data_IF_112057714622
#
_entry.id   IF_112057714622
#
_cell.length_a   1.000
_cell.length_b   1.000
_cell.length_c   1.000
_cell.angle_alpha   90.00
_cell.angle_beta   90.00
_cell.angle_gamma   90.00
#
_symmetry.space_group_name_H-M   'P 1'
#
loop_
_entity.id
_entity.type
_entity.pdbx_description
1 polymer ?
#
# COMPACT_ATOMS: atom_id res chain seq x y z
N UNK A 1 12.63 14.78 -36.36
CA UNK A 1 13.11 13.57 -35.36
C UNK A 1 12.64 14.17 -34.16
N UNK A 2 11.71 14.31 -33.62
CA UNK A 2 10.96 14.50 -31.98
C UNK A 2 11.68 13.53 -31.61
N UNK A 3 12.16 13.77 -30.29
CA UNK A 3 12.24 12.75 -29.29
C UNK A 3 11.29 12.82 -28.65
N UNK A 4 10.73 10.97 -28.84
CA UNK A 4 9.57 10.45 -28.33
C UNK A 4 9.53 11.43 -27.02
N UNK A 5 8.70 11.74 -26.37
CA UNK A 5 8.38 12.27 -25.05
C UNK A 5 8.59 11.29 -23.78
N UNK A 6 9.52 11.21 -23.34
CA UNK A 6 9.40 9.84 -22.26
C UNK A 6 8.04 10.34 -21.13
N UNK A 7 7.23 9.51 -21.35
CA UNK A 7 6.42 9.39 -20.16
C UNK A 7 6.79 9.91 -19.19
N UNK A 8 6.63 11.33 -18.59
CA UNK A 8 6.49 11.82 -17.15
C UNK A 8 7.11 10.65 -16.29
N UNK A 9 7.72 10.64 -15.21
CA UNK A 9 7.68 9.63 -14.77
C UNK A 9 6.72 9.81 -13.77
N UNK A 10 5.30 9.10 -13.74
CA UNK A 10 4.48 9.39 -12.88
C UNK A 10 4.99 9.10 -11.33
N UNK A 11 4.86 9.86 -10.16
CA UNK A 11 5.25 9.99 -8.45
C UNK A 11 3.71 9.84 -8.11
N UNK A 12 3.62 8.93 -7.26
CA UNK A 12 2.44 9.07 -6.19
C UNK A 12 2.76 8.84 -4.89
N UNK A 13 2.81 9.30 -3.97
CA UNK A 13 3.26 9.07 -2.54
C UNK A 13 2.03 8.60 -1.51
N UNK A 14 2.48 7.95 -1.17
CA UNK A 14 1.28 7.48 0.24
C UNK A 14 2.31 7.73 1.51
N UNK A 15 2.02 8.79 2.30
CA UNK A 15 2.46 8.82 3.80
C UNK A 15 1.48 8.84 5.18
N UNK A 16 1.85 8.18 6.06
CA UNK A 16 1.63 7.99 7.28
C UNK A 16 2.21 9.20 8.38
N UNK A 17 1.50 9.43 9.05
CA UNK A 17 1.88 10.49 10.24
C UNK A 17 1.32 9.40 11.60
N UNK A 18 2.69 9.63 12.43
CA UNK A 18 2.68 9.12 13.85
C UNK A 18 3.10 10.54 14.82
N UNK A 19 1.73 10.67 14.88
CA UNK A 19 1.74 11.48 16.40
C UNK A 19 1.52 10.59 17.29
N UNK A 20 2.26 11.54 18.57
CA UNK A 20 1.67 11.01 19.91
C UNK A 20 0.18 11.22 20.60
N UNK A 21 -0.33 12.14 19.63
CA UNK A 21 -1.83 12.43 20.15
C UNK A 21 -2.82 13.06 18.66
N UNK A 22 -3.80 12.47 18.62
CA UNK A 22 -4.36 12.10 17.60
C UNK A 22 -5.28 13.24 17.70
N UNK A 23 -5.60 14.67 17.06
CA UNK A 23 -6.50 15.35 16.76
C UNK A 23 -6.75 16.01 15.31
N UNK A 24 -7.69 16.16 15.18
CA UNK A 24 -8.95 16.43 13.38
C UNK A 24 -8.10 17.92 12.94
N UNK A 25 -7.29 18.87 14.11
CA UNK A 25 -6.92 20.42 13.86
C UNK A 25 -5.36 19.78 13.56
N UNK A 26 -4.57 19.18 14.40
CA UNK A 26 -3.61 18.37 13.87
C UNK A 26 -3.24 17.77 12.58
N UNK A 27 -4.04 16.79 12.18
CA UNK A 27 -4.28 16.21 10.75
C UNK A 27 -4.65 17.48 9.94
N UNK A 28 -5.52 18.60 10.03
CA UNK A 28 -5.46 19.54 9.02
C UNK A 28 -4.52 20.36 8.71
N UNK A 29 -3.62 20.97 10.07
CA UNK A 29 -2.14 21.48 9.84
C UNK A 29 -1.09 20.57 8.98
N UNK A 30 -1.16 18.99 9.36
CA UNK A 30 -0.28 18.26 8.58
C UNK A 30 -0.86 18.22 6.89
N UNK A 31 -1.84 18.00 6.51
CA UNK A 31 -2.21 18.26 5.30
C UNK A 31 -2.03 19.49 4.36
N UNK A 32 -1.77 21.40 5.39
CA UNK A 32 -1.55 21.98 4.78
C UNK A 32 0.15 22.05 4.36
N UNK A 33 0.83 21.35 5.10
CA UNK A 33 2.36 21.04 5.51
C UNK A 33 2.32 20.09 3.73
N UNK A 34 1.24 19.24 3.16
CA UNK A 34 1.68 18.31 2.08
C UNK A 34 1.05 19.46 1.20
N UNK A 35 0.26 20.34 1.23
CA UNK A 35 -0.67 21.33 0.08
C UNK A 35 0.73 22.30 -0.21
N UNK A 36 1.59 22.60 0.66
CA UNK A 36 2.81 23.68 0.41
C UNK A 36 3.43 22.82 -0.59
N UNK A 37 3.56 21.54 -0.95
CA UNK A 37 4.50 21.04 -1.69
C UNK A 37 3.91 20.67 -3.21
N UNK A 38 1.99 20.18 -3.06
CA UNK A 38 1.60 19.91 -4.26
C UNK A 38 -0.01 19.50 -3.74
N UNK A 39 -0.76 20.67 -4.82
CA UNK A 39 -1.93 20.82 -4.23
C UNK A 39 -2.82 19.24 -4.82
N UNK A 40 -2.38 18.27 -4.98
CA UNK A 40 -2.97 16.97 -5.40
C UNK A 40 -3.21 15.80 -4.70
N UNK A 41 -3.85 16.16 -3.10
CA UNK A 41 -4.15 15.53 -2.09
C UNK A 41 -4.94 14.78 -1.74
N UNK A 42 -4.88 13.80 -1.21
CA UNK A 42 -6.01 12.69 -1.03
C UNK A 42 -6.27 12.43 0.24
N UNK A 43 -6.34 12.95 1.21
CA UNK A 43 -6.83 12.48 2.63
C UNK A 43 -7.39 10.99 2.79
N UNK A 44 -7.00 10.48 3.87
CA UNK A 44 -7.30 9.19 4.65
C UNK A 44 -7.34 9.04 6.06
N UNK A 45 -8.20 9.75 7.09
CA UNK A 45 -8.04 10.46 8.13
C UNK A 45 -8.79 8.95 9.38
N UNK A 46 -9.18 7.86 8.24
CA UNK A 46 -9.22 6.34 9.20
C UNK A 46 -7.79 5.97 9.78
N UNK A 47 -6.92 6.36 8.37
CA UNK A 47 -5.38 5.57 8.57
C UNK A 47 -4.50 6.92 9.07
N UNK A 48 -4.99 8.08 9.46
CA UNK A 48 -3.94 8.90 10.28
C UNK A 48 -2.73 9.10 8.61
N UNK A 49 -3.43 9.38 7.43
CA UNK A 49 -2.42 8.92 5.77
C UNK A 49 -3.04 9.99 5.13
N UNK A 50 -1.96 9.96 4.08
CA UNK A 50 -2.87 10.90 2.75
C UNK A 50 -1.50 9.88 1.64
N UNK A 51 -3.02 10.09 0.10
CA UNK A 51 -2.32 10.50 -0.80
C UNK A 51 -2.03 11.32 -1.51
N UNK A 52 -0.68 11.81 -2.04
CA UNK A 52 -0.06 12.83 -2.83
C UNK A 52 0.90 12.53 -3.99
N UNK A 53 -0.23 13.11 -5.39
CA UNK A 53 0.47 13.28 -6.65
C UNK A 53 1.79 13.79 -6.69
N UNK A 54 3.14 13.78 -6.44
CA UNK A 54 4.29 14.83 -6.76
C UNK A 54 4.43 15.06 -8.11
N UNK A 55 3.83 14.53 -8.95
CA UNK A 55 4.06 14.28 -10.52
C UNK A 55 4.34 15.70 -11.02
N UNK A 56 3.77 16.86 -10.64
CA UNK A 56 3.58 18.07 -11.37
C UNK A 56 4.86 18.87 -10.41
N UNK A 57 4.85 18.26 -9.34
CA UNK A 57 5.99 19.14 -8.21
C UNK A 57 7.36 18.86 -8.41
N UNK A 58 7.29 17.72 -9.06
CA UNK A 58 9.18 17.24 -9.06
C UNK A 58 9.91 18.16 -10.49
N UNK A 59 8.44 18.66 -11.01
CA UNK A 59 9.20 19.58 -12.24
C UNK A 59 9.07 21.41 -11.24
N UNK A 60 8.07 21.36 -10.42
CA UNK A 60 8.42 22.45 -9.86
C UNK A 60 9.12 23.06 -9.43
N UNK A 61 10.01 22.22 -8.41
CA UNK A 61 10.28 22.34 -7.63
C UNK A 61 12.23 21.70 -8.01
N UNK A 62 12.20 21.23 -9.22
CA UNK A 62 13.54 20.88 -9.43
C UNK A 62 14.10 19.87 -9.02
N UNK A 63 13.41 18.71 -8.49
CA UNK A 63 13.96 18.26 -7.42
C UNK A 63 13.83 16.80 -8.07
N UNK A 64 14.47 15.27 -7.15
CA UNK A 64 13.47 13.86 -7.54
C UNK A 64 13.09 13.89 -6.07
N UNK A 65 12.43 12.60 -6.39
CA UNK A 65 11.05 12.26 -5.54
C UNK A 65 11.58 11.99 -4.44
N UNK A 66 12.71 11.33 -4.25
CA UNK A 66 13.25 11.27 -2.99
C UNK A 66 13.93 12.56 -2.12
N UNK A 67 14.28 13.49 -3.05
CA UNK A 67 14.36 14.72 -2.10
C UNK A 67 12.69 15.46 -1.71
N UNK A 68 12.20 15.13 -2.58
CA UNK A 68 10.92 15.89 -2.32
C UNK A 68 9.61 15.43 -1.15
N UNK A 69 10.20 13.84 -1.00
CA UNK A 69 10.04 13.36 0.50
C UNK A 69 10.58 13.57 1.75
N UNK A 70 12.09 13.78 1.45
CA UNK A 70 12.76 14.50 2.61
C UNK A 70 12.57 15.70 3.45
N UNK A 71 11.69 16.85 1.69
CA UNK A 71 11.64 18.09 2.21
C UNK A 71 10.09 17.82 3.16
N UNK A 72 9.42 17.19 2.80
CA UNK A 72 7.89 16.62 3.24
C UNK A 72 8.17 16.48 4.92
N UNK A 73 9.07 15.02 5.13
CA UNK A 73 9.42 14.56 5.89
C UNK A 73 9.60 15.77 6.75
N UNK A 74 10.66 16.31 6.75
CA UNK A 74 11.78 17.20 7.87
C UNK A 74 10.36 18.39 7.92
N UNK A 75 9.67 18.98 7.66
CA UNK A 75 8.99 19.82 7.01
C UNK A 75 8.06 19.50 8.17
N UNK A 76 7.35 18.08 8.34
CA UNK A 76 6.17 17.43 9.08
C UNK A 76 6.60 17.38 10.64
N UNK A 77 8.46 16.93 10.26
CA UNK A 77 9.03 16.63 11.69
C UNK A 77 8.72 18.13 12.30
N UNK A 78 9.56 18.99 11.74
CA UNK A 78 10.29 20.29 12.28
C UNK A 78 8.92 21.38 12.98
N UNK A 79 7.88 21.35 12.13
CA UNK A 79 6.75 22.73 12.14
C UNK A 79 6.10 21.67 13.27
N UNK A 80 6.11 20.09 13.22
CA UNK A 80 5.13 19.32 14.31
C UNK A 80 5.34 18.26 15.01
N UNK A 81 6.72 18.30 15.61
CA UNK A 81 7.10 17.29 16.20
C UNK A 81 6.54 15.80 15.51
N UNK A 82 6.23 15.46 14.24
CA UNK A 82 5.26 14.84 13.30
C UNK A 82 6.41 13.25 12.84
N UNK A 83 6.95 12.59 13.43
CA UNK A 83 7.59 11.40 12.17
C UNK A 83 6.07 10.86 11.38
N UNK A 84 7.15 10.60 10.07
CA UNK A 84 5.97 9.93 9.20
C UNK A 84 6.97 8.90 8.67
N UNK A 85 6.05 8.19 7.68
CA UNK A 85 6.69 6.92 7.22
C UNK A 85 6.13 7.07 5.34
N UNK A 86 6.58 6.97 4.81
CA UNK A 86 6.50 7.55 3.34
C UNK A 86 6.61 6.07 2.35
N UNK A 87 6.42 6.40 1.44
CA UNK A 87 6.53 5.14 0.36
C UNK A 87 5.34 5.46 -1.11
N UNK A 88 6.52 5.60 -2.10
CA UNK A 88 6.50 6.16 -3.73
C UNK A 88 6.87 5.43 -4.49
N UNK A 89 5.46 5.74 -5.55
CA UNK A 89 5.53 4.63 -6.79
C UNK A 89 4.85 5.03 -8.29
N UNK A 90 4.77 4.20 -8.77
CA UNK A 90 4.32 4.77 -10.47
C UNK A 90 2.72 5.19 -10.19
N UNK A 91 2.38 3.83 -9.08
CA UNK A 91 0.76 3.82 -8.95
C UNK A 91 0.32 3.97 -7.88
N UNK A 92 -0.79 4.32 -7.30
CA UNK A 92 -1.13 3.91 -5.58
C UNK A 92 -1.38 2.88 -5.32
N UNK A 93 -1.10 1.69 -5.87
CA UNK A 93 -0.99 0.27 -5.37
C UNK A 93 0.42 -0.32 -4.92
N UNK A 94 1.64 0.41 -5.59
CA UNK A 94 2.69 0.85 -5.53
C UNK A 94 3.28 1.28 -4.56
N UNK A 95 2.83 2.60 -4.38
CA UNK A 95 2.97 3.66 -3.34
C UNK A 95 2.70 3.13 -1.93
N UNK A 96 1.65 2.53 -2.13
CA UNK A 96 0.58 1.60 -0.50
C UNK A 96 1.37 1.01 0.06
N UNK A 97 2.32 -0.01 -0.73
CA UNK A 97 2.99 -1.29 -0.52
C UNK A 97 4.23 -0.91 0.07
N UNK A 98 4.96 0.09 -0.27
CA UNK A 98 5.89 0.91 0.00
C UNK A 98 5.79 1.42 1.06
N UNK A 99 4.66 2.58 1.26
CA UNK A 99 4.94 3.08 2.77
C UNK A 99 4.79 2.04 3.93
N UNK A 100 3.56 0.85 3.61
CA UNK A 100 3.32 -0.41 4.60
C UNK A 100 4.11 -1.00 5.14
N UNK A 101 5.83 -1.23 4.09
CA UNK A 101 6.97 -1.70 4.27
C UNK A 101 8.36 -0.79 4.84
N UNK A 102 7.29 0.68 5.33
CA UNK A 102 8.76 1.50 5.56
C UNK A 102 7.86 1.81 7.05
N UNK A 103 9.41 1.67 8.01
CA UNK A 103 9.38 2.01 9.05
C UNK A 103 9.02 3.52 9.75
N UNK A 104 8.82 3.96 10.34
CA UNK A 104 8.40 5.20 10.91
C UNK A 104 9.93 6.02 10.78
N UNK A 105 10.03 7.15 10.32
CA UNK A 105 11.04 7.96 9.83
C UNK A 105 11.51 7.71 8.83
N UNK A 106 11.33 6.66 7.56
CA UNK A 106 12.12 6.56 6.65
C UNK A 106 11.09 6.44 5.53
N UNK A 107 11.54 6.15 4.40
CA UNK A 107 10.79 6.43 3.00
C UNK A 107 11.17 5.35 1.94
N UNK A 108 11.16 4.83 1.19
CA UNK A 108 10.79 3.74 0.54
C UNK A 108 10.26 4.37 -1.04
N UNK A 109 11.37 4.38 -2.45
CA UNK A 109 10.56 4.58 -3.50
C UNK A 109 10.85 3.99 -4.35
N UNK A 110 9.86 3.20 -5.52
CA UNK A 110 9.57 2.44 -6.41
C UNK A 110 9.76 3.46 -7.48
N UNK A 111 11.05 2.75 -8.70
CA UNK A 111 11.17 3.66 -9.76
C UNK A 111 9.75 2.96 -10.97
N UNK A 112 9.64 3.79 -11.65
CA UNK A 112 8.83 3.66 -12.74
C UNK A 112 9.38 2.25 -13.72
N UNK A 113 10.04 1.71 -13.17
CA UNK A 113 11.14 0.58 -14.02
C UNK A 113 10.64 -0.53 -14.09
N UNK A 114 10.44 -1.23 -14.84
CA UNK A 114 9.68 -2.82 -14.94
C UNK A 114 10.54 -3.65 -13.60
N UNK A 115 11.91 -3.57 -13.79
CA UNK A 115 12.42 -4.41 -13.52
C UNK A 115 12.80 -4.40 -11.92
N UNK A 116 12.73 -2.61 -11.05
CA UNK A 116 12.62 -2.87 -10.13
C UNK A 116 10.90 -2.61 -9.34
N UNK A 117 10.23 -2.63 -10.26
CA UNK A 117 8.71 -3.30 -9.52
C UNK A 117 8.49 -4.56 -9.53
N UNK A 118 9.15 -5.40 -10.13
CA UNK A 118 9.29 -6.70 -10.29
C UNK A 118 10.28 -7.13 -9.13
N UNK A 119 11.41 -6.52 -8.80
CA UNK A 119 11.87 -7.00 -7.53
C UNK A 119 11.41 -6.35 -6.25
N UNK A 120 11.19 -5.39 -6.14
CA UNK A 120 10.32 -5.12 -5.20
C UNK A 120 9.09 -5.72 -4.82
N UNK A 121 8.17 -6.45 -6.04
CA UNK A 121 7.03 -7.40 -5.22
C UNK A 121 7.07 -8.72 -5.29
N UNK A 122 8.28 -9.28 -5.92
CA UNK A 122 8.78 -10.26 -5.62
C UNK A 122 9.16 -11.17 -4.13
N UNK A 123 9.21 -10.27 -3.15
CA UNK A 123 9.26 -11.03 -1.90
C UNK A 123 8.11 -10.63 -0.97
N UNK A 124 7.16 -10.06 -1.60
CA UNK A 124 5.64 -9.74 -0.76
C UNK A 124 4.64 -11.04 -1.81
N UNK A 125 4.60 -11.48 -0.33
CA UNK A 125 3.10 -12.85 -1.49
C UNK A 125 1.86 -11.68 -1.36
N UNK A 126 1.36 -12.22 -2.64
CA UNK A 126 0.77 -11.06 -3.02
C UNK A 126 -0.83 -11.04 -1.69
N UNK A 127 -0.84 -9.93 -0.72
CA UNK A 127 -1.76 -9.81 0.58
C UNK A 127 -2.93 -10.26 -0.28
N UNK A 128 -3.20 -10.43 0.09
CA UNK A 128 -4.96 -10.84 0.27
C UNK A 128 -5.42 -9.93 0.88
N UNK A 129 -6.68 -8.63 0.32
CA UNK A 129 -7.21 -7.35 1.42
C UNK A 129 -6.96 -7.40 2.15
N UNK A 130 -6.23 -6.82 3.20
CA UNK A 130 -5.67 -6.31 4.88
C UNK A 130 -6.94 -7.42 5.19
N UNK A 131 -6.45 -8.04 6.52
CA UNK A 131 -7.25 -8.46 7.11
C UNK A 131 -7.88 -7.69 7.87
N UNK A 132 -9.48 -7.74 8.03
CA UNK A 132 -9.88 -6.58 8.53
C UNK A 132 -9.88 -7.53 9.89
N UNK A 133 -9.03 -6.24 11.12
CA UNK A 133 -8.88 -6.31 12.62
C UNK A 133 -10.17 -6.32 13.12
N UNK A 134 -10.79 -7.34 14.05
CA UNK A 134 -11.86 -6.91 13.88
C UNK A 134 -11.56 -5.93 15.57
N UNK A 135 -12.35 -4.84 15.41
CA UNK A 135 -12.62 -3.88 16.61
C UNK A 135 -13.21 -4.71 17.25
N UNK A 136 -11.95 -5.48 18.93
CA UNK A 136 -12.73 -5.63 19.52
C UNK A 136 -12.94 -4.18 20.82
N UNK A 137 -14.29 -4.00 20.78
CA UNK A 137 -14.83 -2.95 21.11
C UNK A 137 -14.64 -3.55 22.85
N UNK A 138 -15.13 -2.53 23.55
CA UNK A 138 -14.75 -2.94 25.13
C UNK A 138 -16.08 -3.91 25.42
N UNK A 139 -16.29 -4.99 26.11
CA UNK A 139 -17.20 -5.65 26.62
C UNK A 139 -18.20 -4.80 26.92
N UNK A 140 -19.68 -5.25 27.09
CA UNK A 140 -20.59 -4.57 27.72
C UNK A 140 -20.28 -4.88 29.47
N UNK A 141 -19.87 -4.52 30.32
CA UNK A 141 -20.48 -4.81 31.87
C UNK A 141 -21.46 -5.99 31.90
N UNK A 142 -21.52 -7.27 32.76
CA UNK A 142 -22.49 -7.66 33.40
C UNK A 142 -22.93 -7.16 34.54
N UNK A 143 -24.58 -6.97 33.97
CA UNK A 143 -25.48 -6.30 34.70
C UNK A 143 -25.34 -7.18 36.07
N UNK A 144 -25.36 -6.79 37.18
CA UNK A 144 -25.57 -7.51 38.80
C UNK A 144 -27.09 -7.80 38.69
N UNK A 145 -27.43 -8.98 38.61
CA UNK A 145 -29.16 -9.25 38.91
C UNK A 145 -29.26 -9.12 40.64
N UNK A 146 -30.29 -8.62 40.58
CA UNK A 146 -30.65 -8.42 42.06
C UNK A 146 -31.28 -9.63 42.33
N UNK A 147 -31.18 -10.26 43.78
CA UNK A 147 -31.81 -11.62 43.79
C UNK A 147 -33.36 -10.93 44.11
N UNK A 148 -34.46 -11.31 43.69
CA UNK A 148 -35.54 -11.82 43.93
C UNK A 148 -36.07 -13.26 43.68
N UNK A 149 -36.16 -13.91 44.80
CA UNK A 149 -36.94 -15.26 44.95
C UNK A 149 -38.38 -14.71 44.74
N UNK A 150 -39.36 -15.87 43.96
CA UNK A 150 -40.50 -16.84 45.24
C UNK A 150 -40.58 -17.61 43.65
N UNK A 151 -40.62 -18.91 44.19
CA UNK A 151 -41.39 -20.42 43.90
C UNK A 151 -42.62 -20.25 43.15
N UNK A 152 -43.13 -21.33 42.23
CA UNK A 152 -43.58 -22.36 42.42
C UNK A 152 -44.03 -23.24 41.13
N UNK A 153 -43.60 -24.47 40.96
CA UNK A 153 -44.51 -25.70 40.69
C UNK A 153 -44.30 -25.68 39.20
N UNK A 154 -43.57 -27.17 39.01
CA UNK A 154 -43.81 -27.71 38.20
C UNK A 154 -45.25 -28.83 38.13
N UNK A 155 -45.19 -29.67 36.58
CA UNK A 155 -45.04 -30.53 35.91
C UNK A 155 -45.35 -31.00 34.77
N UNK A 156 -44.14 -31.09 33.68
CA UNK A 156 -44.45 -31.71 32.30
C UNK A 156 -45.62 -32.79 31.78
N UNK A 157 -45.58 -33.62 30.62
CA UNK A 157 -44.50 -33.47 29.40
C UNK A 157 -45.28 -33.84 28.34
N UNK A 158 -44.46 -34.08 27.27
CA UNK A 158 -45.10 -34.68 26.04
C UNK A 158 -43.98 -34.61 24.17
N UNK A 159 -42.80 -35.40 24.43
CA UNK A 159 -42.30 -35.60 23.29
C UNK A 159 -43.05 -36.60 22.43
N UNK A 160 -42.83 -37.90 21.31
CA UNK A 160 -42.12 -36.53 20.41
C UNK A 160 -42.71 -37.10 18.99
N UNK A 161 -41.69 -36.31 17.86
CA UNK A 161 -42.62 -37.40 16.43
C UNK A 161 -41.51 -36.54 15.22
N UNK A 162 -40.25 -37.29 14.47
CA UNK A 162 -39.55 -37.20 13.10
C UNK A 162 -40.84 -37.82 12.30
N UNK A 163 -40.82 -37.63 11.02
CA UNK A 163 -40.36 -38.18 9.80
C UNK A 163 -39.66 -36.93 8.68
N UNK A 164 -38.33 -37.11 8.22
CA UNK A 164 -38.06 -37.20 6.77
C UNK A 164 -38.62 -36.82 5.61
N UNK A 165 -37.95 -36.10 4.90
CA UNK A 165 -38.19 -35.94 3.41
C UNK A 165 -36.46 -35.52 3.01
N UNK A 166 -35.21 -35.87 2.25
CA UNK A 166 -35.06 -36.41 0.96
C UNK A 166 -36.09 -35.78 -0.08
N UNK A 167 -34.39 -35.44 -1.01
CA UNK A 167 -35.04 -35.40 -2.20
C UNK A 167 -33.86 -33.37 -2.57
N UNK A 168 -32.84 -33.42 -3.21
CA UNK A 168 -32.41 -34.20 -4.03
C UNK A 168 -32.15 -32.77 -5.27
N UNK A 169 -31.09 -32.12 -5.54
CA UNK A 169 -30.26 -31.44 -6.53
C UNK A 169 -29.29 -31.47 -6.70
N UNK A 170 -28.21 -31.89 -7.08
CA UNK A 170 -27.89 -31.81 -8.50
C UNK A 170 -26.93 -30.45 -8.98
N UNK A 171 -25.63 -30.16 -8.40
CA UNK A 171 -24.87 -29.24 -9.35
C UNK A 171 -24.89 -29.20 -11.01
N UNK A 172 -24.87 -28.32 -11.66
CA UNK A 172 -24.70 -27.82 -12.72
C UNK A 172 -22.81 -27.99 -13.11
N UNK A 173 -22.38 -28.94 -14.09
CA UNK A 173 -21.28 -28.25 -14.61
C UNK A 173 -21.54 -27.82 -16.00
N UNK A 174 -20.24 -26.27 -15.59
CA UNK A 174 -20.01 -25.78 -16.87
C UNK A 174 -18.06 -25.60 -16.90
N UNK A 175 -18.07 -26.60 -17.74
CA UNK A 175 -16.83 -27.07 -18.69
C UNK A 175 -16.55 -24.95 -19.43
N UNK A 176 -15.59 -25.26 -19.38
CA UNK A 176 -14.32 -25.77 -20.25
C UNK A 176 -12.45 -26.14 -20.20
N UNK A 177 -12.36 -27.47 -20.72
CA UNK A 177 -10.70 -27.27 -20.87
C UNK A 177 -10.70 -26.95 -22.86
N UNK A 178 -9.03 -27.00 -22.89
CA UNK A 178 -8.13 -26.02 -23.06
C UNK A 178 -7.69 -26.02 -24.46
N UNK A 179 -6.60 -25.40 -24.91
CA UNK A 179 -5.72 -25.23 -26.14
C UNK A 179 -4.66 -24.17 -25.77
N UNK A 180 -3.56 -24.40 -25.65
CA UNK A 180 -2.08 -25.06 -26.22
C UNK A 180 -1.53 -23.36 -26.72
N UNK A 181 -0.61 -23.37 -26.16
CA UNK A 181 0.98 -22.71 -27.04
C UNK A 181 1.54 -23.54 -27.80
N UNK A 182 1.96 -22.90 -29.04
CA UNK A 182 3.29 -23.37 -29.80
C UNK A 182 4.07 -22.56 -29.02
N UNK A 183 5.15 -22.21 -28.85
CA UNK A 183 6.76 -22.07 -29.14
C UNK A 183 7.46 -21.20 -29.19
N UNK A 184 8.82 -21.16 -28.91
CA UNK A 184 10.16 -20.71 -29.66
C UNK A 184 10.55 -21.47 -30.58
N UNK A 185 11.27 -20.78 -31.21
CA UNK A 185 12.84 -21.10 -31.77
C UNK A 185 13.37 -19.32 -31.05
N UNK A 186 14.82 -19.82 -31.26
CA UNK A 186 16.01 -20.66 -30.65
C UNK A 186 17.19 -19.68 -31.41
N UNK A 187 18.19 -19.88 -30.14
CA UNK A 187 19.28 -19.52 -30.43
C UNK A 187 20.25 -18.31 -31.29
N UNK A 188 20.78 -17.50 -29.96
CA UNK A 188 22.29 -17.30 -30.13
C UNK A 188 23.49 -17.98 -30.81
N UNK A 189 24.99 -17.84 -30.55
CA UNK A 189 25.47 -16.21 -31.22
C UNK A 189 26.67 -16.41 -31.88
N UNK A 190 27.77 -15.01 -32.42
CA UNK A 190 28.89 -14.87 -32.55
C UNK A 190 29.63 -13.55 -32.12
N UNK A 191 30.54 -13.13 -31.24
CA UNK A 191 31.37 -13.46 -31.18
C UNK A 191 32.43 -13.14 -31.68
N UNK A 192 33.28 -12.06 -30.96
CA UNK A 192 34.72 -11.59 -31.52
C UNK A 192 34.98 -9.93 -31.49
N UNK A 193 35.61 -9.45 -30.16
CA UNK A 193 37.06 -9.72 -30.29
C UNK A 193 37.99 -8.69 -30.94
N UNK A 194 38.03 -7.42 -29.55
CA UNK A 194 39.63 -7.07 -30.05
C UNK A 194 39.34 -5.54 -28.90
N UNK A 195 39.64 -5.75 -27.72
CA UNK A 195 41.44 -5.10 -27.36
C UNK A 195 41.63 -3.58 -27.26
N UNK A 196 41.67 -3.30 -26.21
CA UNK A 196 42.41 -2.00 -25.57
C UNK A 196 44.13 -1.76 -26.39
N UNK A 197 44.85 -0.63 -26.04
CA UNK A 197 44.78 -0.29 -24.90
C UNK A 197 45.26 1.53 -25.10
N UNK A 198 45.10 2.48 -23.92
CA UNK A 198 46.15 3.18 -23.63
C UNK A 198 46.67 4.61 -24.71
N UNK A 199 46.07 5.83 -24.03
CA UNK A 199 46.73 6.99 -23.60
C UNK A 199 46.65 8.33 -22.59
N UNK A 200 46.75 7.67 -21.36
CA UNK A 200 48.28 9.16 -20.53
C UNK A 200 48.53 10.43 -21.28
N UNK A 201 48.06 11.35 -20.43
CA UNK A 201 48.25 12.34 -19.70
C UNK A 201 47.91 13.84 -20.47
N UNK A 202 47.49 14.80 -19.98
CA UNK A 202 48.40 15.55 -19.00
C UNK A 202 47.87 16.79 -18.32
N UNK A 203 48.41 16.95 -16.65
CA UNK A 203 47.79 18.03 -16.17
C UNK A 203 48.28 19.68 -17.02
N UNK A 204 47.97 20.87 -16.92
CA UNK A 204 48.55 21.67 -16.64
C UNK A 204 47.66 23.06 -16.42
N UNK A 205 47.64 24.22 -16.34
CA UNK A 205 48.71 24.67 -15.27
C UNK A 205 47.53 25.32 -13.85
#
# INVERSE_FOLDING_TARGET
MTPARNPRPRAILRIHFHPVERNDELYGHLLTVLDGVSPRIEPLPADWSAYVDLTGALTFWDRDVEGLIAVLRLRLLALHGVQSSAGAGPTRGIAAMAADATPPGAATVVVDDPYEIAAFLRPKPAAAPARHRPQDGPLPRPLRHHHRRRHRRHPAPHAPANPRHRTGQASPRLRPRPRRAPRRPGRRPQDHERRTPVRRRRARP
#
